data_IF_534215285544
#
_entry.id   IF_534215285544
#
_cell.length_a   1.000
_cell.length_b   1.000
_cell.length_c   1.000
_cell.angle_alpha   90.00
_cell.angle_beta   90.00
_cell.angle_gamma   90.00
#
_symmetry.space_group_name_H-M   'P 1'
#
loop_
_entity.id
_entity.type
_entity.pdbx_description
1 polymer ?
#
# COMPACT_ATOMS: atom_id res chain seq x y z
N UNK A 1 17.29 20.40 35.48
CA UNK A 1 16.61 20.70 33.90
C UNK A 1 16.58 19.50 33.51
N UNK A 2 15.39 19.56 33.32
CA UNK A 2 14.28 17.89 33.31
C UNK A 2 14.30 18.62 31.30
N UNK A 3 14.96 17.56 30.77
CA UNK A 3 15.17 17.89 29.13
C UNK A 3 13.70 17.15 28.92
N UNK A 4 12.60 17.62 28.44
CA UNK A 4 11.52 17.22 27.93
C UNK A 4 11.65 16.30 26.75
N UNK A 5 11.51 14.69 27.00
CA UNK A 5 11.96 14.14 25.50
C UNK A 5 10.97 14.30 24.15
N UNK A 6 11.18 14.77 22.82
CA UNK A 6 10.46 14.80 22.26
C UNK A 6 9.14 13.82 21.68
N UNK A 7 7.69 14.24 21.96
CA UNK A 7 6.70 13.32 21.62
C UNK A 7 6.86 12.88 20.09
N UNK A 8 7.11 11.67 20.33
CA UNK A 8 7.35 10.93 19.22
C UNK A 8 5.79 10.60 18.03
N UNK A 9 6.13 12.07 16.93
CA UNK A 9 4.41 12.27 16.21
C UNK A 9 4.41 11.07 15.40
N UNK A 10 3.67 10.20 15.86
CA UNK A 10 3.16 8.67 14.80
C UNK A 10 3.18 9.27 13.49
N UNK A 11 4.39 9.10 12.35
CA UNK A 11 3.78 8.96 10.88
C UNK A 11 2.88 8.09 10.82
N UNK A 12 1.55 8.73 10.24
CA UNK A 12 0.44 7.99 9.49
C UNK A 12 0.44 7.98 8.10
N UNK A 13 1.03 6.48 7.21
CA UNK A 13 0.92 6.68 6.14
C UNK A 13 0.08 6.99 5.32
N UNK A 14 0.57 7.80 4.43
CA UNK A 14 -1.11 8.38 3.84
C UNK A 14 -0.97 7.62 1.89
N UNK A 15 -0.13 6.82 1.96
CA UNK A 15 0.02 5.57 0.51
C UNK A 15 1.19 4.55 0.93
N UNK A 16 0.40 3.20 0.77
CA UNK A 16 1.05 1.87 1.12
C UNK A 16 1.02 1.66 -0.41
N UNK A 17 2.30 0.96 -0.87
CA UNK A 17 2.53 0.26 -2.21
C UNK A 17 3.01 -1.01 -1.81
N UNK A 18 2.14 -1.54 -2.11
CA UNK A 18 2.73 -3.34 -2.28
C UNK A 18 3.74 -3.36 -3.75
N UNK A 19 5.21 -3.53 -3.93
CA UNK A 19 5.61 -4.54 -4.80
C UNK A 19 5.39 -5.52 -5.53
N UNK A 20 5.64 -6.14 -6.39
CA UNK A 20 5.86 -7.15 -7.15
C UNK A 20 5.42 -7.56 -9.02
N UNK A 21 5.02 -8.61 -8.92
CA UNK A 21 4.91 -8.52 -10.80
C UNK A 21 3.78 -8.70 -11.19
N UNK A 22 3.13 -8.15 -12.39
CA UNK A 22 1.40 -8.95 -12.03
C UNK A 22 0.91 -10.23 -13.12
N UNK A 23 2.21 -10.84 -13.77
CA UNK A 23 1.76 -11.81 -14.23
C UNK A 23 1.54 -13.26 -13.42
N UNK A 24 0.77 -14.28 -13.41
CA UNK A 24 -0.08 -15.30 -13.07
C UNK A 24 1.34 -15.95 -12.43
N UNK A 25 2.61 -16.15 -13.21
CA UNK A 25 3.80 -17.11 -13.22
C UNK A 25 4.96 -16.44 -11.81
N UNK A 26 4.08 -15.05 -11.42
CA UNK A 26 4.61 -14.48 -10.01
C UNK A 26 3.91 -14.18 -8.81
N UNK A 27 2.69 -15.46 -8.99
CA UNK A 27 1.95 -15.65 -7.71
C UNK A 27 2.91 -16.27 -6.82
N UNK A 28 1.98 -15.86 -5.71
CA UNK A 28 3.14 -16.84 -4.39
C UNK A 28 4.69 -17.40 -4.36
N UNK A 29 5.41 -15.91 -5.26
CA UNK A 29 6.86 -15.58 -5.23
C UNK A 29 7.27 -14.76 -3.82
N UNK A 30 8.34 -15.29 -3.34
CA UNK A 30 8.94 -14.38 -2.21
C UNK A 30 9.16 -12.60 -3.07
N UNK A 31 8.82 -12.14 -4.13
CA UNK A 31 9.13 -10.67 -5.03
C UNK A 31 7.49 -10.45 -4.97
N UNK A 32 6.71 -11.16 -4.59
CA UNK A 32 5.26 -10.40 -4.97
C UNK A 32 4.15 -10.47 -3.52
N UNK A 33 5.24 -10.81 -2.36
CA UNK A 33 5.11 -10.48 -0.99
C UNK A 33 4.16 -8.86 -0.80
N UNK A 34 4.81 -8.15 -1.55
CA UNK A 34 3.90 -7.13 -1.24
C UNK A 34 2.53 -7.03 -1.71
N UNK A 35 2.32 -7.28 -2.79
CA UNK A 35 1.13 -7.23 -3.68
C UNK A 35 0.32 -7.84 -2.75
N UNK A 36 0.58 -9.46 -1.87
CA UNK A 36 -0.41 -10.07 -0.95
C UNK A 36 -0.92 -9.00 0.18
N UNK A 37 0.46 -8.45 0.49
CA UNK A 37 0.35 -8.12 1.65
C UNK A 37 -0.59 -6.26 1.75
N UNK A 38 -0.88 -5.65 0.42
CA UNK A 38 -1.52 -4.60 0.53
C UNK A 38 -2.81 -5.32 -0.13
N UNK A 39 -2.98 -6.64 -0.65
CA UNK A 39 -4.54 -7.15 -1.13
C UNK A 39 -5.29 -7.79 0.12
N UNK A 40 -4.49 -8.34 1.32
CA UNK A 40 -4.50 -8.32 2.67
C UNK A 40 -4.95 -7.16 3.59
N UNK A 41 -4.35 -6.37 3.28
CA UNK A 41 -4.86 -4.67 3.65
C UNK A 41 -6.12 -4.17 3.25
N UNK A 42 -6.41 -4.02 1.88
CA UNK A 42 -7.24 -3.66 1.20
C UNK A 42 -8.59 -4.21 1.77
N UNK A 43 -8.60 -5.89 1.88
CA UNK A 43 -9.41 -6.20 2.37
C UNK A 43 -10.04 -6.29 3.64
N UNK A 44 -9.45 -6.33 4.46
CA UNK A 44 -9.54 -5.53 6.53
C UNK A 44 -9.86 -4.23 6.24
N UNK A 45 -9.85 -3.54 5.17
CA UNK A 45 -10.51 -1.94 4.96
C UNK A 45 -11.39 -1.79 4.12
N UNK A 46 -11.73 -3.12 3.39
CA UNK A 46 -13.15 -2.47 2.32
C UNK A 46 -12.73 -1.76 1.55
N UNK A 47 -11.54 -1.57 1.07
CA UNK A 47 -10.78 -0.77 0.08
C UNK A 47 -10.88 -1.36 -1.42
N UNK A 48 -12.01 -1.34 -2.32
CA UNK A 48 -11.81 -1.60 -3.50
C UNK A 48 -10.79 -1.54 -4.53
N UNK A 49 -10.08 -1.91 -5.53
CA UNK A 49 -8.94 -2.14 -6.33
C UNK A 49 -10.08 -1.50 -7.61
N UNK A 50 -9.27 -0.50 -8.06
CA UNK A 50 -9.91 -0.36 -9.47
C UNK A 50 -8.44 -0.16 -10.15
N UNK A 51 -8.76 -0.39 -11.31
CA UNK A 51 -7.50 0.06 -12.44
C UNK A 51 -7.40 1.46 -12.71
N UNK A 52 -5.92 2.44 -12.57
CA UNK A 52 -5.83 3.38 -12.67
C UNK A 52 -4.51 3.66 -13.17
N UNK A 53 -5.00 4.48 -14.82
CA UNK A 53 -3.97 4.45 -15.88
C UNK A 53 -3.10 5.59 -15.40
N UNK A 54 -3.22 6.13 -15.18
CA UNK A 54 -2.03 7.38 -14.80
C UNK A 54 -0.98 6.74 -13.74
N UNK A 55 -1.76 6.09 -12.53
CA UNK A 55 -0.70 5.30 -12.09
C UNK A 55 -0.22 3.95 -12.21
N UNK A 56 -0.56 3.51 -13.51
CA UNK A 56 0.21 2.45 -14.41
C UNK A 56 -0.22 1.56 -13.32
N UNK A 57 -1.20 0.68 -12.51
CA UNK A 57 -1.23 0.57 -11.43
C UNK A 57 -2.93 0.19 -11.25
N UNK A 58 -3.03 -1.17 -9.82
CA UNK A 58 -4.32 -1.07 -9.44
C UNK A 58 -4.18 0.29 -8.24
N UNK A 59 -4.68 0.64 -8.02
CA UNK A 59 -5.40 2.20 -7.03
C UNK A 59 -6.56 1.94 -5.81
N UNK A 60 -6.41 1.76 -5.15
CA UNK A 60 -7.50 2.07 -3.79
C UNK A 60 -7.28 2.97 -2.79
N UNK A 61 -9.07 3.58 -2.72
CA UNK A 61 -9.14 5.07 -1.45
C UNK A 61 -10.10 4.09 -0.63
N UNK A 62 -8.98 4.76 0.44
CA UNK A 62 -10.65 4.48 1.69
C UNK A 62 -9.64 5.26 3.29
N UNK A 63 -10.16 4.53 4.10
CA UNK A 63 -10.69 5.52 5.06
C UNK A 63 -9.17 4.66 6.37
N UNK A 64 -8.41 5.33 6.33
CA UNK A 64 -7.28 4.88 7.13
C UNK A 64 -7.69 5.16 8.91
N UNK A 65 -6.21 5.38 9.42
CA UNK A 65 -6.14 5.11 10.77
C UNK A 65 -6.35 6.53 11.44
N UNK A 66 -7.57 7.26 12.16
CA UNK A 66 -7.93 8.08 12.48
C UNK A 66 -8.63 8.90 11.64
N UNK A 67 -9.50 8.30 10.64
CA UNK A 67 -9.90 9.29 9.82
C UNK A 67 -8.91 9.64 8.63
N UNK A 68 -7.91 9.08 8.69
CA UNK A 68 -7.00 10.23 7.71
C UNK A 68 -7.47 9.06 6.60
N UNK A 69 -7.34 9.65 5.11
CA UNK A 69 -7.60 9.39 4.04
C UNK A 69 -5.99 8.36 3.78
N UNK A 70 -6.07 6.82 3.59
CA UNK A 70 -5.10 5.56 2.93
C UNK A 70 -5.15 5.39 1.90
N UNK A 71 -4.77 5.58 0.83
CA UNK A 71 -4.10 5.44 -0.58
C UNK A 71 -3.61 3.78 -0.62
N UNK A 72 -4.05 2.92 -1.32
CA UNK A 72 -3.02 1.36 -1.76
C UNK A 72 -2.88 1.43 -3.22
N UNK A 73 -1.42 0.84 -3.86
CA UNK A 73 -1.17 1.33 -4.88
C UNK A 73 -0.55 -0.35 -5.13
N UNK A 74 -0.79 -1.09 -6.37
CA UNK A 74 0.07 -2.12 -6.88
C UNK A 74 0.27 -1.83 -8.30
N UNK A 75 1.47 -1.30 -8.52
CA UNK A 75 2.37 -0.84 -9.94
C UNK A 75 2.28 -2.06 -10.69
N UNK A 76 1.75 -1.99 -12.13
CA UNK A 76 1.70 -2.89 -13.30
C UNK A 76 2.88 -2.54 -13.86
N UNK A 77 3.83 -1.83 -13.64
CA UNK A 77 4.91 -2.04 -14.38
C UNK A 77 6.38 -2.46 -14.26
N UNK A 78 5.92 -4.25 -13.64
CA UNK A 78 7.03 -4.86 -13.20
C UNK A 78 8.04 -4.02 -12.09
N UNK A 79 8.82 -5.08 -11.43
CA UNK A 79 9.64 -5.04 -10.37
C UNK A 79 10.72 -3.02 -10.56
N UNK A 80 11.05 -3.69 -11.58
CA UNK A 80 12.36 -3.37 -12.15
C UNK A 80 12.63 -2.12 -13.77
N UNK A 81 11.37 -1.25 -13.68
CA UNK A 81 10.61 -0.50 -14.18
C UNK A 81 10.43 0.74 -13.25
#
# INVERSE_FOLDING_TARGET
MTKATPSSTLVIPQLIVGLGNPEPKYDNTRHNIGFDAVDALARRRLISWSENRRFQGWFGEGTGFKGSKLRLLKPLTYMNR
#
